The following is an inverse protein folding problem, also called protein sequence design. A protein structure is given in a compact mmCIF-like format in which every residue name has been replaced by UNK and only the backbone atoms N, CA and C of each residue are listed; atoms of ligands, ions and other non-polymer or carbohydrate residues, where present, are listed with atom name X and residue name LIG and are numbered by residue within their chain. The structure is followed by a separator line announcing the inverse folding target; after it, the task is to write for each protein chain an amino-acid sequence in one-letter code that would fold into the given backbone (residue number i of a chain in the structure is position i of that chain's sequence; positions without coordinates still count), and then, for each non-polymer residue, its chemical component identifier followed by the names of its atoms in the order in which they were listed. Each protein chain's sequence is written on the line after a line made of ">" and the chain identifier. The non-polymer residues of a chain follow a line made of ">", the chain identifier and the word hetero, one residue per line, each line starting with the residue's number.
data_IF_546223026767
#
_entry.id   IF_546223026767
#
_cell.length_a   1.000
_cell.length_b   1.000
_cell.length_c   1.000
_cell.angle_alpha   90.00
_cell.angle_beta   90.00
_cell.angle_gamma   90.00
#
_symmetry.space_group_name_H-M   'P 1'
#
loop_
_entity.id
_entity.type
_entity.pdbx_description
1 polymer ?
#
# COMPACT_ATOMS: atom_id res chain seq x y z
N UNK A 1 -26.18 17.04 -3.34
CA UNK A 1 -24.84 17.20 -2.92
C UNK A 1 -23.97 17.52 -1.91
N UNK A 2 -23.79 16.80 -0.88
CA UNK A 2 -23.04 16.72 0.23
C UNK A 2 -21.44 16.95 0.38
N UNK A 3 -21.02 18.00 0.22
CA UNK A 3 -19.51 18.26 0.34
C UNK A 3 -18.60 17.68 1.92
N UNK A 4 -18.53 16.08 1.34
CA UNK A 4 -17.58 15.57 2.32
C UNK A 4 -16.26 16.00 2.22
N UNK A 5 -16.43 17.00 3.74
CA UNK A 5 -14.96 17.83 4.10
C UNK A 5 -14.29 17.02 5.26
N UNK A 6 -13.85 15.54 4.95
CA UNK A 6 -13.18 15.21 6.53
C UNK A 6 -12.07 15.46 6.45
N UNK A 7 -11.57 16.40 7.36
CA UNK A 7 -10.07 16.57 7.77
C UNK A 7 -9.56 15.92 8.32
N UNK A 8 -8.73 15.04 7.58
CA UNK A 8 -7.40 13.71 8.44
C UNK A 8 -6.27 15.31 8.83
N UNK A 9 -6.42 15.35 10.39
CA UNK A 9 -5.27 16.08 10.86
C UNK A 9 -3.89 15.13 11.22
N UNK A 10 -2.90 15.25 10.88
CA UNK A 10 -1.45 14.52 10.98
C UNK A 10 -0.82 13.23 10.76
N UNK A 11 -1.61 12.76 10.34
CA UNK A 11 -1.51 11.44 9.84
C UNK A 11 -0.83 11.12 8.55
N UNK A 12 0.74 10.75 7.78
CA UNK A 12 0.96 10.49 6.50
C UNK A 12 1.16 9.13 6.07
N UNK A 13 0.02 8.90 5.01
CA UNK A 13 0.60 7.81 4.45
C UNK A 13 1.76 7.43 3.94
N UNK A 14 2.87 6.18 4.50
CA UNK A 14 4.17 5.88 3.64
C UNK A 14 3.72 5.21 2.65
N UNK A 15 4.64 4.13 2.13
CA UNK A 15 4.98 2.82 1.54
C UNK A 15 5.44 1.88 2.88
N UNK A 16 4.97 0.45 2.76
CA UNK A 16 5.79 -0.43 3.50
C UNK A 16 7.40 0.07 3.00
N UNK A 17 8.54 0.56 3.79
CA UNK A 17 9.66 0.89 2.88
C UNK A 17 10.43 0.44 4.05
N UNK A 18 11.76 0.41 3.29
CA UNK A 18 13.25 0.01 4.64
C UNK A 18 13.85 1.09 3.73
N UNK A 19 13.96 1.83 2.73
CA UNK A 19 14.60 3.23 3.01
C UNK A 19 14.63 4.37 3.44
N UNK A 20 15.18 4.95 3.62
CA UNK A 20 15.45 6.61 4.31
C UNK A 20 14.68 7.32 3.32
N UNK A 21 13.24 8.39 3.90
CA UNK A 21 12.90 8.70 3.14
C UNK A 21 13.45 10.62 3.28
N UNK A 22 13.15 11.73 2.29
CA UNK A 22 13.97 12.90 2.33
C UNK A 22 12.75 13.90 2.31
N UNK A 23 13.15 14.69 3.26
CA UNK A 23 12.56 16.02 3.64
C UNK A 23 12.20 16.24 5.24
N UNK A 24 11.93 15.43 5.90
CA UNK A 24 11.49 15.70 6.93
C UNK A 24 12.44 15.00 8.45
N UNK A 25 13.15 15.61 8.77
CA UNK A 25 14.15 15.31 10.02
C UNK A 25 13.13 15.20 10.95
N UNK A 26 12.05 14.24 11.22
CA UNK A 26 11.54 13.18 12.71
C UNK A 26 10.26 13.15 12.54
N UNK A 27 9.47 13.26 11.39
CA UNK A 27 8.26 12.68 10.30
C UNK A 27 8.35 11.16 10.53
N UNK A 28 7.53 10.65 11.51
CA UNK A 28 6.85 8.56 11.00
C UNK A 28 5.71 9.09 10.64
N UNK A 29 6.07 8.05 9.30
CA UNK A 29 4.97 7.66 8.08
C UNK A 29 4.68 6.38 8.87
N UNK A 30 3.55 6.15 8.67
CA UNK A 30 2.51 5.15 8.68
C UNK A 30 2.59 4.40 7.36
N UNK A 31 2.74 3.33 7.29
CA UNK A 31 3.32 2.18 5.90
C UNK A 31 2.26 1.98 5.80
N UNK A 32 1.94 1.51 4.87
CA UNK A 32 0.94 0.57 4.28
C UNK A 32 1.48 0.51 2.43
N UNK A 33 1.21 -0.77 2.04
CA UNK A 33 1.55 -0.40 0.73
C UNK A 33 1.43 0.40 -0.72
N UNK A 34 2.66 0.81 -1.22
CA UNK A 34 2.55 2.03 -1.92
C UNK A 34 1.29 3.34 -1.30
N UNK A 35 1.53 3.34 -0.17
CA UNK A 35 0.72 4.27 0.48
C UNK A 35 -0.78 5.07 0.39
N UNK A 36 -1.11 6.13 -0.22
CA UNK A 36 -2.71 6.09 -0.28
C UNK A 36 -2.87 5.55 -1.59
N UNK A 37 -2.17 4.81 -2.51
CA UNK A 37 -2.65 4.01 -3.42
C UNK A 37 -3.20 2.59 -3.20
N UNK A 38 -2.92 2.33 -2.32
CA UNK A 38 -3.57 1.06 -1.24
C UNK A 38 -5.22 0.95 -1.27
N UNK A 39 -5.65 2.55 -0.59
CA UNK A 39 -6.87 3.03 -0.55
C UNK A 39 -7.62 2.97 -1.21
N UNK A 40 -7.65 4.03 -2.37
CA UNK A 40 -7.68 3.90 -3.85
C UNK A 40 -7.99 2.18 -4.41
N UNK A 41 -7.13 1.55 -3.87
CA UNK A 41 -7.02 0.19 -5.28
C UNK A 41 -8.10 -0.64 -3.91
N UNK A 42 -7.80 -0.83 -2.74
CA UNK A 42 -9.10 -1.84 -1.82
C UNK A 42 -10.09 -1.10 -2.30
N UNK A 43 -10.63 -0.26 -1.91
CA UNK A 43 -11.93 0.68 -2.27
C UNK A 43 -12.56 -0.62 -2.76
N UNK A 44 -11.56 -0.50 -4.75
CA UNK A 44 -12.28 -0.80 -5.74
C UNK A 44 -11.91 -2.90 -5.53
N UNK A 45 -11.53 -3.11 -4.59
CA UNK A 45 -11.72 -4.76 -4.80
C UNK A 45 -12.60 -4.76 -4.06
N UNK A 46 -13.33 -3.59 -2.48
CA UNK A 46 -13.63 -4.58 -1.62
C UNK A 46 -15.66 -4.20 -2.46
N UNK A 47 -15.65 -2.99 -3.50
CA UNK A 47 -16.59 -2.64 -4.46
C UNK A 47 -17.24 -3.86 -5.07
N UNK A 48 -15.76 -4.42 -5.73
CA UNK A 48 -15.63 -5.49 -6.61
C UNK A 48 -16.32 -7.01 -6.24
N UNK A 49 -15.87 -7.20 -4.59
CA UNK A 49 -16.01 -8.17 -3.77
C UNK A 49 -18.03 -8.12 -3.71
N UNK A 50 -18.46 -6.73 -3.50
CA UNK A 50 -19.78 -6.90 -2.50
C UNK A 50 -20.54 -6.62 -4.02
N UNK A 51 -19.99 -6.16 -4.97
CA UNK A 51 -21.35 -5.52 -5.57
C UNK A 51 -20.86 -6.00 -7.35
N UNK A 52 -21.98 -6.26 -8.00
CA UNK A 52 -21.52 -6.32 -9.45
C UNK A 52 -21.33 -5.16 -9.93
N UNK A 53 -21.38 -4.08 -9.28
CA UNK A 53 -20.54 -2.68 -10.40
C UNK A 53 -19.14 -2.92 -9.73
N UNK A 54 -18.35 -3.16 -11.07
CA UNK A 54 -16.93 -3.03 -11.39
C UNK A 54 -16.34 -2.09 -11.56
N UNK A 55 -15.51 -1.32 -10.73
CA UNK A 55 -14.42 -0.09 -10.62
C UNK A 55 -14.63 0.03 -12.55
N UNK A 56 -14.20 1.54 -13.40
CA UNK A 56 -13.58 1.26 -14.76
C UNK A 56 -11.67 1.11 -14.96
N UNK A 57 -11.41 2.20 -14.01
CA UNK A 57 -9.51 2.12 -14.00
C UNK A 57 -9.69 2.48 -12.53
N UNK A 58 -8.18 1.59 -12.42
CA UNK A 58 -7.70 2.08 -11.16
C UNK A 58 -7.36 3.39 -11.46
N UNK A 59 -6.82 4.44 -12.40
CA UNK A 59 -6.56 5.65 -12.59
C UNK A 59 -7.57 6.53 -12.02
N UNK A 60 -8.92 5.85 -12.56
CA UNK A 60 -9.83 7.19 -12.70
C UNK A 60 -10.20 7.18 -10.67
N UNK A 61 -10.53 6.06 -10.11
CA UNK A 61 -10.44 5.93 -8.33
C UNK A 61 -9.67 6.84 -8.01
N UNK A 62 -8.11 6.57 -8.30
CA UNK A 62 -6.90 7.54 -7.84
C UNK A 62 -7.63 9.32 -7.87
N UNK A 63 -7.48 9.49 -9.17
CA UNK A 63 -8.11 10.62 -9.56
C UNK A 63 -9.27 11.05 -8.90
N UNK A 64 -10.17 10.22 -8.40
CA UNK A 64 -11.45 10.82 -7.70
C UNK A 64 -11.05 11.62 -6.33
N UNK A 65 -9.98 10.40 -5.68
CA UNK A 65 -9.44 10.74 -4.10
C UNK A 65 -8.71 12.05 -4.23
N UNK A 66 -7.17 11.83 -5.38
CA UNK A 66 -6.55 13.00 -5.33
C UNK A 66 -7.62 14.66 -5.45
N UNK A 67 -8.68 14.38 -5.80
CA UNK A 67 -9.80 15.51 -6.26
C UNK A 67 -10.39 15.89 -4.60
N UNK A 68 -10.43 14.49 -4.08
CA UNK A 68 -11.05 14.79 -2.29
C UNK A 68 -10.20 15.16 -1.65
N UNK A 69 -8.60 14.96 -1.10
CA UNK A 69 -7.97 14.96 -0.36
C UNK A 69 -6.64 15.70 -0.82
N UNK A 70 -6.44 16.26 -2.03
CA UNK A 70 -5.34 17.25 -2.66
C UNK A 70 -4.34 16.70 -2.10
N UNK A 71 -3.26 17.49 -1.76
CA UNK A 71 -1.75 17.14 -1.06
C UNK A 71 -1.97 16.65 0.18
N UNK A 72 -3.02 15.96 0.83
CA UNK A 72 -3.06 14.62 1.84
C UNK A 72 -3.31 13.32 0.98
N UNK A 73 -3.26 13.42 -0.12
CA UNK A 73 -3.65 12.38 -0.83
C UNK A 73 -1.96 11.69 -1.63
N UNK A 74 -1.20 11.03 -0.78
CA UNK A 74 0.64 10.64 -0.25
C UNK A 74 1.12 9.67 -1.73
N UNK A 75 1.51 9.87 -2.52
CA UNK A 75 2.13 8.43 -3.47
C UNK A 75 3.69 8.63 -3.18
N UNK A 76 4.37 7.93 -3.71
CA UNK A 76 5.90 8.06 -3.98
C UNK A 76 6.99 7.20 -4.45
N UNK A 77 7.98 8.09 -4.51
CA UNK A 77 8.75 7.58 -5.63
C UNK A 77 10.02 7.40 -4.73
N UNK A 78 11.65 6.68 -5.95
CA UNK A 78 13.13 7.42 -5.19
C UNK A 78 13.55 8.11 -5.82
N UNK A 79 15.02 8.49 -5.54
CA UNK A 79 15.22 9.16 -6.43
C UNK A 79 16.24 8.66 -7.45
N UNK A 80 16.49 7.35 -7.90
CA UNK A 80 17.42 6.81 -8.58
C UNK A 80 16.41 6.80 -9.60
N UNK A 81 14.97 6.77 -10.05
CA UNK A 81 13.68 6.71 -10.79
C UNK A 81 13.41 7.99 -11.25
N UNK A 82 14.15 9.13 -10.61
CA UNK A 82 14.23 9.71 -11.10
C UNK A 82 12.64 10.54 -11.94
N UNK A 83 12.03 11.27 -13.16
CA UNK A 83 11.50 11.95 -13.23
C UNK A 83 9.87 10.16 -14.22
N UNK A 84 10.58 9.21 -13.73
CA UNK A 84 9.93 8.43 -14.54
C UNK A 84 8.94 7.44 -13.94
N UNK A 85 9.43 8.16 -12.25
CA UNK A 85 8.51 8.24 -11.16
C UNK A 85 8.22 6.71 -10.71
N UNK A 86 9.18 5.37 -11.76
CA UNK A 86 8.91 3.90 -11.16
C UNK A 86 9.17 3.74 -10.05
N UNK A 87 9.58 4.13 -8.80
CA UNK A 87 10.75 3.78 -7.94
C UNK A 87 9.58 3.24 -6.79
N UNK A 88 8.62 3.02 -6.63
CA UNK A 88 7.34 2.59 -6.11
C UNK A 88 7.36 1.25 -6.75
N UNK A 89 7.82 0.13 -6.09
CA UNK A 89 8.03 -1.44 -6.92
C UNK A 89 6.18 -1.96 -6.64
N UNK A 90 5.27 -1.46 -5.69
CA UNK A 90 3.65 -1.86 -5.63
C UNK A 90 3.15 -1.39 -6.46
N UNK A 91 3.35 -0.15 -6.99
CA UNK A 91 2.54 0.21 -8.58
C UNK A 91 3.49 0.08 -9.40
N UNK A 92 4.75 -0.50 -9.66
CA UNK A 92 4.72 -1.12 -10.69
C UNK A 92 4.68 -2.31 -11.22
N UNK A 93 4.63 -2.92 -10.15
CA UNK A 93 4.29 -4.61 -10.05
C UNK A 93 2.46 -4.73 -9.49
N UNK A 94 2.06 -3.63 -9.60
CA UNK A 94 0.88 -3.83 -8.88
C UNK A 94 0.02 -5.49 -9.69
N UNK A 95 0.04 -5.56 -11.27
CA UNK A 95 -0.68 -6.31 -11.92
C UNK A 95 0.03 -7.76 -11.17
N UNK A 96 1.64 -7.89 -11.19
CA UNK A 96 2.25 -9.32 -10.81
C UNK A 96 1.85 -9.45 -9.30
N UNK A 97 1.53 -8.32 -8.60
CA UNK A 97 0.88 -8.49 -7.25
C UNK A 97 -0.17 -9.21 -7.20
N UNK A 98 -1.37 -8.58 -7.89
CA UNK A 98 -2.30 -9.17 -7.99
C UNK A 98 -2.76 -10.55 -8.55
N UNK A 99 -2.04 -10.53 -9.50
CA UNK A 99 -1.70 -12.17 -9.86
C UNK A 99 -0.95 -13.19 -8.72
N UNK A 100 -0.27 -12.79 -8.70
CA UNK A 100 0.15 -13.70 -7.46
C UNK A 100 -0.82 -13.89 -6.02
N UNK A 101 -1.39 -12.57 -5.24
CA UNK A 101 -2.47 -12.87 -4.59
C UNK A 101 -3.64 -13.95 -4.93
N UNK A 102 -4.22 -13.44 -6.29
CA UNK A 102 -5.01 -14.12 -6.74
C UNK A 102 -4.94 -16.17 -6.99
N UNK A 103 -3.65 -16.42 -7.63
CA UNK A 103 -3.00 -17.43 -8.08
C UNK A 103 -3.02 -18.22 -6.84
N UNK A 104 -1.90 -17.95 -5.86
CA UNK A 104 -1.50 -18.20 -4.84
C UNK A 104 -1.92 -18.18 -3.27
N UNK A 105 -3.26 -17.07 -3.35
CA UNK A 105 -3.99 -17.21 -2.28
C UNK A 105 -4.04 -17.78 -0.87
N UNK A 106 -3.66 -19.19 -1.07
CA UNK A 106 -3.60 -19.96 0.27
C UNK A 106 -2.04 -19.77 0.86
N UNK A 107 -0.92 -19.59 0.18
CA UNK A 107 0.17 -19.25 0.45
C UNK A 107 0.34 -18.07 1.44
N UNK A 108 -0.50 -16.71 -0.06
CA UNK A 108 -0.18 -15.37 1.02
C UNK A 108 -1.12 -15.67 2.08
N UNK A 109 -2.10 -16.00 2.35
CA UNK A 109 -3.04 -15.99 3.32
C UNK A 109 -1.97 -16.38 4.67
N UNK A 110 -1.94 -17.83 4.39
CA UNK A 110 -0.83 -18.36 5.07
C UNK A 110 0.38 -17.51 6.03
N UNK A 111 0.86 -16.70 4.80
CA UNK A 111 2.03 -15.77 5.18
C UNK A 111 1.55 -14.53 5.75
N UNK A 112 0.27 -14.09 5.63
CA UNK A 112 -0.12 -12.48 5.88
C UNK A 112 -0.60 -11.79 7.57
N UNK A 113 -0.02 -13.10 8.43
CA UNK A 113 -0.75 -13.52 10.14
C UNK A 113 -2.14 -12.78 10.01
N UNK A 114 -3.07 -13.05 9.00
CA UNK A 114 -4.33 -13.15 9.59
C UNK A 114 -4.36 -14.45 10.25
N UNK A 115 -5.98 -14.57 10.78
CA UNK A 115 -6.28 -15.40 11.62
C UNK A 115 -7.46 -16.14 10.75
N UNK A 116 -7.45 -17.42 10.67
CA UNK A 116 -8.39 -18.53 9.84
C UNK A 116 -9.87 -17.92 10.48
N UNK A 117 -10.47 -17.04 11.20
CA UNK A 117 -11.91 -16.37 11.06
C UNK A 117 -12.03 -15.08 10.11
N UNK A 118 -10.74 -15.04 9.39
CA UNK A 118 -10.89 -14.03 8.69
C UNK A 118 -10.46 -14.82 6.98
N UNK A 119 -10.31 -15.52 7.13
CA UNK A 119 -10.23 -16.29 5.54
C UNK A 119 -11.85 -16.58 4.91
N UNK A 120 -12.38 -16.66 4.99
CA UNK A 120 -13.65 -16.36 4.57
C UNK A 120 -14.00 -14.81 3.79
N UNK A 121 -13.56 -13.81 4.80
CA UNK A 121 -13.79 -12.59 3.79
C UNK A 121 -12.67 -12.48 2.99
N UNK A 122 -11.51 -13.07 3.21
CA UNK A 122 -10.54 -12.90 2.49
C UNK A 122 -10.74 -13.61 0.95
N UNK A 123 -11.25 -14.18 0.97
CA UNK A 123 -11.52 -15.11 0.00
C UNK A 123 -11.95 -14.59 -0.96
N UNK A 124 -13.71 -13.83 -0.23
CA UNK A 124 -14.56 -12.82 -0.91
C UNK A 124 -13.49 -11.71 -1.65
N UNK A 125 -13.11 -11.05 -1.07
CA UNK A 125 -12.01 -9.92 -1.44
C UNK A 125 -11.09 -10.38 -2.28
N UNK A 126 -10.29 -11.57 -2.41
CA UNK A 126 -9.20 -11.59 -3.75
C UNK A 126 -10.21 -12.15 -4.80
N UNK A 127 -11.90 -12.80 -4.74
CA UNK A 127 -12.36 -13.08 -6.22
C UNK A 127 -13.09 -11.74 -6.31
N UNK A 128 -13.12 -10.40 -5.67
CA UNK A 128 -13.32 -9.07 -5.99
C UNK A 128 -11.94 -8.35 -6.94
N UNK A 129 -10.58 -8.97 -6.56
CA UNK A 129 -9.72 -8.74 -6.86
C UNK A 129 -9.05 -8.72 -7.98
N UNK A 130 -10.06 -10.13 -8.01
CA UNK A 130 -10.31 -11.25 -9.95
C UNK A 130 -10.47 -10.64 -10.79
N UNK A 131 -12.15 -10.19 -10.51
CA UNK A 131 -12.78 -9.67 -11.22
C UNK A 131 -12.67 -8.50 -12.27
N UNK A 132 -11.16 -7.52 -11.06
CA UNK A 132 -10.86 -5.91 -11.62
C UNK A 132 -9.48 -6.34 -11.93
N UNK A 133 -8.65 -7.52 -12.07
CA UNK A 133 -7.61 -7.63 -12.62
C UNK A 133 -7.44 -8.13 -14.25
N UNK A 134 -7.47 -7.13 -14.88
CA UNK A 134 -7.69 -7.25 -16.19
C UNK A 134 -7.32 -6.00 -16.61
N UNK A 135 -6.77 -5.80 -18.02
CA UNK A 135 -6.08 -4.81 -19.07
C UNK A 135 -6.76 -3.48 -18.90
N UNK A 136 -8.12 -3.52 -19.33
CA UNK A 136 -9.12 -2.41 -18.89
C UNK A 136 -9.11 -1.66 -17.44
N UNK A 137 -8.44 -2.33 -16.51
CA UNK A 137 -8.97 -1.50 -15.23
C UNK A 137 -7.11 -0.87 -14.79
N UNK A 138 -5.99 -1.73 -15.24
CA UNK A 138 -4.89 -1.56 -14.91
C UNK A 138 -4.09 -0.63 -16.80
N UNK A 139 -4.78 0.27 -16.89
CA UNK A 139 -4.51 1.24 -18.32
C UNK A 139 -3.42 2.02 -17.51
N UNK A 140 -2.88 2.40 -16.51
CA UNK A 140 -1.93 2.98 -16.42
C UNK A 140 -1.70 2.64 -14.97
N UNK A 141 -0.40 1.79 -14.86
CA UNK A 141 0.16 1.41 -13.89
C UNK A 141 2.05 2.23 -13.29
N UNK A 142 2.38 1.74 -12.27
CA UNK A 142 3.74 2.24 -12.18
C UNK A 142 4.08 3.83 -12.46
N UNK A 143 5.34 4.39 -12.69
CA UNK A 143 5.19 6.13 -12.80
C UNK A 143 4.05 6.67 -14.03
N UNK A 144 3.56 6.01 -14.53
CA UNK A 144 2.80 6.89 -14.91
C UNK A 144 1.53 7.10 -14.32
N UNK A 145 1.34 6.05 -12.89
CA UNK A 145 0.20 6.12 -12.44
C UNK A 145 0.39 7.31 -11.78
N UNK A 146 1.90 7.01 -10.60
CA UNK A 146 2.33 8.03 -9.79
C UNK A 146 1.83 9.51 -10.20
N UNK A 147 3.25 9.29 -11.53
CA UNK A 147 3.03 11.21 -12.28
C UNK A 147 1.82 11.73 -12.67
N UNK A 148 0.69 10.68 -12.86
CA UNK A 148 -1.05 11.11 -13.25
C UNK A 148 -1.32 11.41 -11.46
N UNK A 149 -1.05 11.17 -10.49
CA UNK A 149 -1.55 11.73 -9.42
C UNK A 149 -1.27 12.85 -8.80
N UNK A 150 0.04 12.98 -9.26
CA UNK A 150 1.50 14.23 -8.78
C UNK A 150 0.77 15.41 -9.99
N UNK A 151 0.35 15.44 -11.16
CA UNK A 151 -0.07 15.75 -11.91
C UNK A 151 -1.39 16.82 -11.34
N UNK A 152 -2.15 15.48 -10.85
CA UNK A 152 -3.86 16.08 -10.44
C UNK A 152 -3.51 16.28 -8.77
N UNK A 153 -2.59 16.63 -8.29
CA UNK A 153 -2.14 17.53 -7.15
C UNK A 153 -1.90 16.88 -5.97
N UNK A 154 -1.63 15.34 -5.83
CA UNK A 154 -1.33 14.22 -4.77
C UNK A 154 0.09 14.69 -4.18
N UNK A 155 0.53 14.65 -2.80
CA UNK A 155 2.06 14.83 -2.46
C UNK A 155 2.71 13.78 -2.46
N UNK A 156 4.37 14.19 -2.99
CA UNK A 156 4.89 12.85 -3.31
C UNK A 156 6.08 13.23 -2.09
N UNK A 157 5.84 11.61 -1.78
CA UNK A 157 7.16 11.39 -0.83
C UNK A 157 8.39 10.66 -1.23
N UNK A 158 9.54 10.60 -1.25
CA UNK A 158 10.71 10.42 -2.28
C UNK A 158 11.60 10.02 -1.00
N UNK A 159 12.03 8.72 -1.38
CA UNK A 159 12.99 7.27 -0.64
C UNK A 159 14.39 7.58 -1.37
N UNK A 160 15.39 7.71 -0.48
CA UNK A 160 16.68 7.14 -0.79
C UNK A 160 17.31 5.95 -0.56
N UNK A 161 18.57 5.17 -1.35
CA UNK A 161 19.23 4.37 -1.16
C UNK A 161 18.54 3.05 -1.67
N UNK A 162 18.89 1.78 -1.51
CA UNK A 162 18.58 0.73 -1.94
C UNK A 162 18.07 0.20 -0.90
N UNK A 163 16.90 -0.99 -1.56
CA UNK A 163 16.25 -2.10 -0.70
C UNK A 163 17.08 -2.90 0.20
N UNK A 164 17.05 -3.39 1.23
CA UNK A 164 18.03 -4.44 2.38
C UNK A 164 16.94 -5.20 3.20
N UNK A 165 15.76 -4.59 3.15
CA UNK A 165 15.10 -5.52 3.92
C UNK A 165 14.79 -6.94 3.84
N UNK A 166 14.69 -8.11 4.64
CA UNK A 166 15.17 -9.31 4.78
C UNK A 166 13.39 -9.63 5.22
N UNK A 167 12.68 -9.09 5.83
CA UNK A 167 11.82 -9.36 6.04
C UNK A 167 9.98 -8.14 6.12
N UNK A 168 9.37 -8.86 6.21
CA UNK A 168 8.24 -7.54 6.75
C UNK A 168 7.40 -7.59 8.26
N UNK A 169 7.37 -6.98 8.48
CA UNK A 169 6.62 -7.09 9.90
C UNK A 169 5.94 -6.41 10.24
N UNK A 170 4.92 -6.34 11.05
CA UNK A 170 3.45 -5.98 11.20
C UNK A 170 3.66 -5.00 12.34
N UNK A 171 3.53 -3.92 12.73
CA UNK A 171 3.19 -2.84 14.33
C UNK A 171 1.66 -2.82 14.19
N UNK A 172 1.16 -3.39 15.13
CA UNK A 172 -0.30 -3.53 16.04
C UNK A 172 -0.46 -3.27 17.17
N UNK A 173 -0.01 -1.85 17.55
CA UNK A 173 0.30 -0.95 18.46
C UNK A 173 0.57 0.27 17.94
N UNK A 174 0.00 1.56 18.17
CA UNK A 174 0.45 2.77 17.91
C UNK A 174 1.18 3.45 18.36
N UNK A 175 2.56 3.56 17.47
CA UNK A 175 3.26 4.82 17.67
C UNK A 175 5.31 4.03 17.41
N UNK A 176 5.19 3.19 16.64
CA UNK A 176 6.92 2.38 16.30
C UNK A 176 6.70 2.18 14.68
N UNK A 177 6.23 3.42 14.04
CA UNK A 177 6.09 2.67 12.90
C UNK A 177 6.96 2.24 11.44
N UNK A 178 8.17 3.00 11.96
CA UNK A 178 9.31 3.54 11.23
C UNK A 178 9.84 4.17 11.13
N UNK A 179 11.38 4.16 12.16
CA UNK A 179 11.84 5.68 11.36
C UNK A 179 13.29 5.78 10.89
N UNK A 180 12.66 6.29 10.07
CA UNK A 180 13.39 6.44 8.43
C UNK A 180 15.20 6.79 8.75
N UNK A 181 15.21 7.76 10.18
CA UNK A 181 16.53 8.17 11.06
C UNK A 181 17.86 6.68 10.87
N UNK A 182 16.68 5.74 11.38
CA UNK A 182 17.89 4.41 11.35
C UNK A 182 17.51 3.39 10.49
N UNK A 183 16.81 3.68 9.43
CA UNK A 183 16.61 2.94 7.85
C UNK A 183 18.14 3.17 7.36
N UNK A 184 18.48 1.70 6.70
CA UNK A 184 19.81 1.43 5.77
C UNK A 184 21.25 2.07 6.93
N UNK A 185 20.91 2.95 8.09
CA UNK A 185 22.24 2.98 9.00
C UNK A 185 23.14 2.03 9.09
N UNK A 186 24.43 2.16 8.49
CA UNK A 186 25.23 1.34 8.40
C UNK A 186 26.05 0.92 9.88
N UNK A 187 26.08 1.82 10.73
CA UNK A 187 26.49 1.78 12.08
C UNK A 187 25.68 1.34 13.02
N UNK A 188 24.95 1.01 13.02
CA UNK A 188 23.35 0.14 14.06
C UNK A 188 23.57 -1.08 14.16
N UNK A 189 23.43 -1.88 13.49
CA UNK A 189 23.51 -3.22 12.88
C UNK A 189 22.07 -3.39 13.02
N UNK A 190 21.62 -2.52 12.40
CA UNK A 190 19.91 -2.63 12.21
C UNK A 190 19.52 -3.14 11.01
N UNK A 191 19.04 -4.41 11.43
CA UNK A 191 18.01 -5.81 10.46
C UNK A 191 17.10 -4.95 9.65
N UNK A 192 17.02 -4.16 8.62
CA UNK A 192 16.06 -3.53 8.19
C UNK A 192 14.56 -4.73 7.77
N UNK A 193 13.34 -3.99 7.61
CA UNK A 193 12.34 -4.68 7.48
C UNK A 193 11.56 -3.60 7.14
N UNK A 194 10.45 -4.53 5.44
CA UNK A 194 9.34 -3.41 5.94
C UNK A 194 8.30 -3.66 6.61
N UNK A 195 8.22 -2.45 7.05
CA UNK A 195 6.92 -2.49 8.03
C UNK A 195 5.61 -1.99 7.71
N UNK A 196 4.40 -2.56 8.08
CA UNK A 196 3.14 -2.56 8.06
C UNK A 196 2.50 -2.02 8.98
N UNK A 197 1.37 -1.10 8.80
CA UNK A 197 0.59 -0.30 10.13
C UNK A 197 -0.47 -0.67 10.06
N UNK A 198 -1.07 -1.72 10.52
CA UNK A 198 -2.59 -2.52 10.16
C UNK A 198 -3.17 -1.38 11.33
N UNK A 199 -2.72 -0.33 12.10
CA UNK A 199 -3.62 0.07 12.76
C UNK A 199 -4.21 1.70 11.69
N UNK A 200 -3.08 1.72 10.82
CA UNK A 200 -2.87 3.08 9.67
C UNK A 200 -3.97 2.53 8.70
N UNK A 201 -3.86 1.52 8.43
CA UNK A 201 -4.74 0.65 7.87
C UNK A 201 -6.59 1.12 8.00
N UNK A 202 -6.80 0.72 9.89
CA UNK A 202 -7.74 0.75 10.03
C UNK A 202 -8.31 2.21 10.14
N UNK A 203 -7.56 3.31 10.76
CA UNK A 203 -7.73 4.56 10.49
C UNK A 203 -8.32 5.17 9.32
N UNK A 204 -7.48 5.31 8.67
CA UNK A 204 -7.70 5.92 7.21
C UNK A 204 -8.83 5.23 5.99
N UNK A 205 -8.94 4.06 6.72
CA UNK A 205 -10.33 3.35 5.64
C UNK A 205 -11.20 3.89 5.59
N UNK A 206 -12.05 4.36 6.90
CA UNK A 206 -13.29 5.28 6.83
C UNK A 206 -13.43 6.52 5.92
N UNK A 207 -11.89 7.18 5.45
CA UNK A 207 -12.18 8.40 4.65
C UNK A 207 -12.07 7.75 3.06
N UNK A 208 -11.78 6.86 2.89
CA UNK A 208 -11.73 6.25 1.86
C UNK A 208 -13.39 5.25 1.39
N UNK A 209 -13.95 5.57 2.26
CA UNK A 209 -15.31 4.44 2.29
C UNK A 209 -15.16 2.97 2.58
N UNK A 210 -13.70 2.40 3.23
CA UNK A 210 -13.88 0.90 3.31
C UNK A 210 -14.09 0.87 4.60
N UNK A 211 -14.59 -0.08 4.80
CA UNK A 211 -14.88 -1.41 6.24
C UNK A 211 -13.16 -1.13 6.84
N UNK A 212 -12.79 -1.45 8.08
CA UNK A 212 -11.83 -1.08 9.00
C UNK A 212 -11.12 -2.46 8.19
N UNK A 213 -11.68 -3.46 8.59
CA UNK A 213 -11.26 -5.11 9.19
C UNK A 213 -11.06 -5.23 7.50
N UNK A 214 -12.42 -5.03 6.52
CA UNK A 214 -11.70 -5.14 5.03
C UNK A 214 -10.21 -4.23 4.58
N UNK A 215 -9.92 -3.27 5.19
CA UNK A 215 -8.57 -2.36 4.75
C UNK A 215 -7.66 -3.14 5.58
N UNK A 216 -7.54 -3.63 6.88
CA UNK A 216 -6.53 -4.36 7.38
C UNK A 216 -6.26 -5.46 6.77
N UNK A 217 -7.40 -6.51 6.49
CA UNK A 217 -6.97 -7.65 5.83
C UNK A 217 -6.58 -7.61 4.42
N UNK A 218 -7.05 -6.52 3.59
CA UNK A 218 -6.40 -6.13 2.59
C UNK A 218 -4.81 -5.65 2.40
N UNK A 219 -4.97 -5.15 3.60
CA UNK A 219 -3.09 -4.16 3.80
C UNK A 219 -2.27 -5.43 4.00
N UNK A 220 -2.93 -6.70 5.23
CA UNK A 220 -1.75 -7.48 5.49
C UNK A 220 -1.49 -8.65 3.63
N UNK A 221 -2.67 -8.94 3.13
CA UNK A 221 -2.58 -9.58 1.93
C UNK A 221 -1.80 -8.94 0.95
N UNK A 222 -2.06 -7.83 0.64
CA UNK A 222 -1.55 -7.18 -0.45
C UNK A 222 0.21 -6.69 0.18
N UNK A 223 0.18 -6.42 1.35
CA UNK A 223 2.04 -6.31 1.71
C UNK A 223 2.64 -7.42 1.65
N UNK A 224 2.52 -8.44 1.81
CA UNK A 224 2.41 -9.76 1.66
C UNK A 224 2.79 -10.47 0.16
N UNK A 225 1.83 -10.39 -0.84
CA UNK A 225 2.02 -10.36 -1.95
C UNK A 225 3.08 -9.45 -2.57
N UNK A 226 3.10 -8.45 -2.19
CA UNK A 226 4.40 -7.37 -3.10
C UNK A 226 5.75 -7.91 -2.42
N UNK A 227 5.48 -8.11 -0.88
CA UNK A 227 7.42 -8.43 -0.71
C UNK A 227 7.52 -9.31 -1.34
N UNK A 228 6.55 -11.08 -1.41
CA UNK A 228 6.89 -11.99 -1.97
C UNK A 228 7.33 -11.85 -3.59
N UNK A 229 6.33 -10.70 -4.41
CA UNK A 229 6.75 -10.60 -6.24
C UNK A 229 8.22 -9.37 -5.97
N UNK A 230 8.52 -8.84 -5.02
CA UNK A 230 9.72 -7.82 -5.77
C UNK A 230 10.97 -8.30 -4.61
N UNK A 231 10.92 -9.11 -3.23
CA UNK A 231 11.69 -9.80 -3.38
C UNK A 231 12.97 -11.12 -3.92
N UNK A 232 13.56 -11.25 -4.36
CA UNK A 232 14.01 -12.85 -5.33
C UNK A 232 14.16 -13.69 -3.62
N UNK A 233 14.39 -13.21 -2.77
CA UNK A 233 14.58 -14.02 -1.26
C UNK A 233 13.15 -14.14 -0.70
N UNK A 234 13.31 -15.30 -0.11
CA UNK A 234 11.49 -16.42 -0.11
C UNK A 234 11.25 -15.65 1.37
N UNK A 235 11.15 -14.20 1.51
CA UNK A 235 10.30 -13.67 2.62
C UNK A 235 8.63 -14.48 2.55
N UNK A 236 8.57 -15.35 3.26
CA UNK A 236 7.16 -16.11 2.87
C UNK A 236 6.50 -15.74 4.53
N UNK A 237 6.59 -14.80 5.31
CA UNK A 237 5.57 -14.60 6.35
C UNK A 237 5.91 -13.20 7.17
N UNK A 238 4.87 -12.65 7.71
CA UNK A 238 4.57 -11.61 8.10
C UNK A 238 5.12 -12.20 9.61
N UNK A 239 5.88 -11.53 10.60
CA UNK A 239 6.75 -11.31 11.54
C UNK A 239 5.48 -10.40 12.37
N UNK A 240 4.55 -10.60 13.03
CA UNK A 240 3.85 -9.67 14.32
C UNK A 240 5.09 -9.14 15.02
N UNK A 241 5.27 -8.01 15.85
CA UNK A 241 5.87 -7.57 17.02
C UNK A 241 5.21 -7.50 18.51
#
# INVERSE_FOLDING_TARGET
>A
MSTRTTTIQGEKSGCIEDRAFLGVENGELNQVPGADLFFSFARDIVESADDSNTPTTLVDSVLDDVATFGPQYNVHNDQDHGSEYDGCGFAAKIVEISTDLTTNFESVFSGSGLHSSDKSRAEELTEGLRKITNEKYFVKIGGELVKTAIEAGANLITYTGEHTAGQLTEDGDTGRTYDSAEANNPETESTTTFNLDSNHARSRATAFGIDSEDSIILAKLLATATVRVLSDNAITQIEVL
#
